data_IF_323914681468
#
_entry.id   IF_323914681468
#
_cell.length_a   1.000
_cell.length_b   1.000
_cell.length_c   1.000
_cell.angle_alpha   90.00
_cell.angle_beta   90.00
_cell.angle_gamma   90.00
#
_symmetry.space_group_name_H-M   'P 1'
#
loop_
_entity.id
_entity.type
_entity.pdbx_description
1 polymer ?
#
# COMPACT_ATOMS: atom_id res chain seq x y z
N UNK A 1 -7.67 9.84 -10.53
CA UNK A 1 -6.52 9.48 -9.77
C UNK A 1 -5.32 9.14 -10.46
N UNK A 2 -4.07 9.64 -10.21
CA UNK A 2 -3.09 9.74 -11.59
C UNK A 2 -1.85 8.44 -11.01
N UNK A 3 -1.51 7.64 -11.99
CA UNK A 3 -0.52 6.63 -11.45
C UNK A 3 0.74 6.92 -10.96
N UNK A 4 0.71 8.30 -10.92
CA UNK A 4 2.08 9.20 -10.17
C UNK A 4 1.98 8.57 -8.52
N UNK A 5 0.55 8.85 -7.93
CA UNK A 5 0.46 9.01 -6.52
C UNK A 5 0.64 7.32 -6.00
N UNK A 6 0.13 6.42 -7.00
CA UNK A 6 -0.14 5.13 -6.57
C UNK A 6 1.54 4.62 -6.36
N UNK A 7 2.38 5.29 -7.76
CA UNK A 7 3.97 4.97 -7.74
C UNK A 7 4.39 5.64 -6.31
N UNK A 8 4.54 6.11 -6.01
CA UNK A 8 4.96 6.86 -4.97
C UNK A 8 4.57 6.05 -3.46
N UNK A 9 2.95 6.27 -3.28
CA UNK A 9 3.14 5.23 -2.14
C UNK A 9 3.63 3.83 -1.80
N UNK A 10 3.54 3.45 -2.91
CA UNK A 10 4.29 1.68 -3.16
C UNK A 10 5.63 2.16 -2.82
N UNK A 11 6.50 3.53 -3.01
CA UNK A 11 8.09 3.29 -2.63
C UNK A 11 7.82 3.56 -1.17
N UNK A 12 7.16 4.74 -0.48
CA UNK A 12 7.00 4.88 0.69
C UNK A 12 6.62 3.82 1.41
N UNK A 13 5.78 2.75 1.33
CA UNK A 13 5.86 1.92 1.56
C UNK A 13 7.13 1.19 1.72
N UNK A 14 8.06 0.60 0.61
CA UNK A 14 9.06 -0.18 0.69
C UNK A 14 10.33 0.22 1.70
N UNK A 15 10.00 1.57 1.70
CA UNK A 15 11.23 2.17 2.54
C UNK A 15 10.65 2.31 4.11
N UNK A 16 9.33 2.35 4.53
CA UNK A 16 8.76 2.14 5.68
C UNK A 16 8.93 0.38 6.14
N UNK A 17 8.81 -0.52 5.38
CA UNK A 17 9.39 -1.64 5.49
C UNK A 17 10.55 -2.09 6.01
N UNK A 18 11.88 -1.64 4.73
CA UNK A 18 12.57 -1.56 5.74
C UNK A 18 13.34 -0.95 6.71
N UNK A 19 12.64 0.58 6.76
CA UNK A 19 12.83 1.01 8.00
C UNK A 19 12.76 0.58 9.21
N UNK A 20 11.56 -0.04 9.29
CA UNK A 20 10.80 -1.00 10.19
C UNK A 20 11.72 -2.26 10.59
N UNK A 21 12.41 -2.85 8.60
CA UNK A 21 13.38 -4.07 9.44
C UNK A 21 14.54 -3.37 10.34
N UNK A 22 14.92 -1.93 9.87
CA UNK A 22 16.29 -1.67 10.75
C UNK A 22 16.10 -0.81 12.22
N UNK A 23 14.77 -0.77 12.65
CA UNK A 23 14.49 -0.14 13.53
C UNK A 23 14.23 -1.37 14.75
N UNK A 24 12.89 -1.53 14.40
CA UNK A 24 12.28 -3.26 14.95
C UNK A 24 13.03 -4.56 15.07
N UNK A 25 13.76 -4.18 14.23
CA UNK A 25 14.31 -5.71 14.28
C UNK A 25 16.26 -6.02 13.97
N UNK A 26 16.90 -5.84 15.10
CA UNK A 26 18.21 -5.32 14.59
C UNK A 26 19.08 -6.57 14.37
N UNK A 27 18.78 -7.86 14.82
CA UNK A 27 19.19 -9.30 14.85
C UNK A 27 18.67 -9.38 13.23
N UNK A 28 17.36 -9.56 13.14
CA UNK A 28 16.85 -9.88 12.01
C UNK A 28 17.68 -8.97 10.52
N UNK A 29 17.70 -7.51 10.72
CA UNK A 29 18.49 -6.91 10.23
C UNK A 29 19.67 -7.16 9.64
N UNK A 30 20.76 -7.63 10.54
CA UNK A 30 22.11 -8.06 10.32
C UNK A 30 21.93 -9.83 10.13
N UNK A 31 21.38 -10.27 10.10
CA UNK A 31 21.44 -11.73 9.37
C UNK A 31 20.46 -11.59 7.88
N UNK A 32 19.63 -10.45 7.52
CA UNK A 32 18.92 -10.18 6.23
C UNK A 32 20.27 -9.64 5.61
N UNK A 33 21.01 -8.45 6.04
CA UNK A 33 22.15 -8.12 5.57
C UNK A 33 23.36 -8.89 5.18
N UNK A 34 23.85 -9.84 6.40
CA UNK A 34 24.69 -11.63 6.01
C UNK A 34 24.38 -12.30 4.59
N UNK A 35 22.76 -12.56 5.02
CA UNK A 35 22.74 -13.19 3.44
C UNK A 35 22.44 -12.14 2.70
N UNK A 36 21.96 -11.24 2.26
CA UNK A 36 22.39 -10.54 0.83
C UNK A 36 23.45 -10.07 0.73
N UNK A 37 24.86 -9.98 1.79
CA UNK A 37 25.98 -9.62 1.16
C UNK A 37 26.66 -11.01 0.12
N UNK A 38 26.51 -12.10 1.63
CA UNK A 38 26.66 -13.78 0.94
C UNK A 38 25.80 -13.87 -0.60
N UNK A 39 24.91 -13.66 -0.89
CA UNK A 39 23.87 -13.93 -2.07
C UNK A 39 24.65 -12.87 -3.11
N UNK A 40 24.78 -11.45 -2.88
CA UNK A 40 25.68 -10.47 -3.81
C UNK A 40 26.48 -10.81 -4.00
N UNK A 41 27.41 -11.21 -3.48
CA UNK A 41 28.56 -12.21 -3.41
C UNK A 41 28.61 -13.47 -4.48
N UNK A 42 27.68 -14.92 -4.59
CA UNK A 42 27.13 -15.78 -5.13
C UNK A 42 26.63 -14.96 -6.66
N UNK A 43 26.53 -14.11 -6.61
CA UNK A 43 25.37 -13.57 -7.95
C UNK A 43 26.31 -12.56 -8.54
N UNK A 44 27.53 -12.15 -8.03
CA UNK A 44 28.42 -11.42 -8.73
C UNK A 44 29.72 -12.87 -9.30
N UNK A 45 30.03 -13.81 -8.88
CA UNK A 45 30.44 -14.83 -8.87
C UNK A 45 29.57 -15.72 -10.15
N UNK A 46 28.44 -15.79 -9.85
CA UNK A 46 27.97 -16.26 -10.77
C UNK A 46 27.87 -15.46 -12.63
N UNK A 47 27.44 -14.25 -12.32
CA UNK A 47 27.71 -13.44 -13.63
C UNK A 47 29.02 -13.71 -14.12
N UNK A 48 29.75 -13.62 -13.21
CA UNK A 48 31.65 -13.79 -13.91
C UNK A 48 31.46 -14.96 -14.31
N UNK A 49 31.16 -16.58 -13.96
CA UNK A 49 31.46 -17.76 -14.01
C UNK A 49 30.53 -17.81 -15.64
N UNK A 50 29.10 -17.28 -15.38
CA UNK A 50 28.74 -17.10 -17.04
C UNK A 50 29.90 -16.51 -18.14
N UNK A 51 30.10 -15.13 -17.97
CA UNK A 51 30.98 -14.65 -19.01
C UNK A 51 32.54 -15.92 -19.01
N UNK A 52 32.47 -16.17 -18.80
CA UNK A 52 33.94 -17.11 -18.60
C UNK A 52 33.25 -18.04 -19.74
N UNK A 53 32.36 -18.97 -19.19
CA UNK A 53 31.81 -19.98 -20.57
C UNK A 53 31.24 -20.18 -21.29
N UNK A 54 30.91 -18.69 -21.93
CA UNK A 54 30.49 -17.99 -23.01
C UNK A 54 31.65 -17.57 -23.73
N UNK A 55 33.06 -17.40 -23.36
CA UNK A 55 33.95 -17.01 -24.10
C UNK A 55 35.29 -17.26 -23.05
N UNK A 56 35.76 -18.58 -23.13
CA UNK A 56 37.40 -18.50 -21.91
C UNK A 56 38.31 -17.43 -22.69
N UNK A 57 38.32 -16.62 -23.38
CA UNK A 57 39.45 -15.77 -23.95
C UNK A 57 38.32 -14.45 -23.20
N UNK A 58 37.34 -13.97 -22.88
CA UNK A 58 36.88 -13.36 -22.27
C UNK A 58 37.78 -12.80 -21.32
N UNK A 59 38.31 -11.16 -21.73
CA UNK A 59 38.82 -10.56 -20.37
C UNK A 59 37.90 -9.73 -19.63
N UNK A 60 37.49 -9.47 -18.87
CA UNK A 60 36.34 -8.67 -17.85
C UNK A 60 37.00 -7.60 -17.99
N UNK A 61 36.85 -6.55 -19.28
CA UNK A 61 36.78 -4.78 -19.01
C UNK A 61 35.54 -4.05 -17.92
N UNK A 62 36.25 -3.36 -17.25
CA UNK A 62 35.23 -2.41 -16.74
C UNK A 62 34.30 -2.34 -16.64
N UNK A 63 33.91 -2.32 -17.95
CA UNK A 63 32.17 -2.38 -18.35
C UNK A 63 31.70 -3.49 -18.31
N UNK A 64 32.09 -4.71 -17.96
CA UNK A 64 31.43 -5.53 -17.87
C UNK A 64 31.52 -5.66 -16.00
N UNK A 65 32.33 -5.37 -15.73
CA UNK A 65 32.39 -4.95 -14.07
C UNK A 65 31.11 -4.63 -13.09
N UNK A 66 30.26 -3.72 -14.34
CA UNK A 66 29.42 -2.43 -14.12
C UNK A 66 28.10 -3.77 -14.15
N UNK A 67 27.65 -4.62 -14.69
CA UNK A 67 26.78 -5.51 -14.68
C UNK A 67 27.05 -6.34 -13.74
N UNK A 68 27.78 -7.08 -12.88
CA UNK A 68 28.18 -7.58 -12.44
C UNK A 68 27.71 -7.27 -10.66
N UNK A 69 27.98 -5.98 -10.90
CA UNK A 69 27.82 -4.59 -9.81
C UNK A 69 26.29 -4.63 -9.57
N UNK A 70 25.52 -3.99 -10.52
CA UNK A 70 24.12 -4.08 -10.97
C UNK A 70 23.33 -5.30 -10.30
N UNK A 71 23.94 -6.47 -10.55
CA UNK A 71 23.30 -7.88 -10.46
C UNK A 71 23.71 -7.70 -8.60
N UNK A 72 24.56 -7.47 -8.03
CA UNK A 72 25.09 -7.76 -6.31
C UNK A 72 24.20 -6.77 -6.10
N UNK A 73 23.90 -5.33 -6.18
CA UNK A 73 23.41 -4.48 -5.95
C UNK A 73 21.99 -5.19 -5.48
N UNK A 74 21.37 -5.37 -6.73
CA UNK A 74 19.71 -5.55 -7.00
C UNK A 74 19.23 -7.05 -5.83
N UNK A 75 20.74 -7.76 -5.92
CA UNK A 75 20.04 -9.14 -5.08
C UNK A 75 20.49 -8.59 -3.22
N UNK A 76 21.45 -7.68 -3.45
CA UNK A 76 20.91 -7.12 -1.90
C UNK A 76 19.77 -6.61 -1.60
N UNK A 77 19.51 -5.75 -2.48
CA UNK A 77 18.51 -4.94 -2.20
C UNK A 77 16.69 -5.37 -2.41
N UNK A 78 17.21 -6.79 -3.09
CA UNK A 78 15.83 -7.45 -3.27
C UNK A 78 15.95 -8.41 -1.83
N UNK A 79 16.83 -9.72 -1.34
CA UNK A 79 16.98 -10.16 0.03
C UNK A 79 16.33 -9.14 1.44
N UNK A 80 16.90 -7.78 1.66
CA UNK A 80 16.34 -6.77 2.13
C UNK A 80 14.89 -6.45 2.07
N UNK A 81 14.14 -6.16 1.06
CA UNK A 81 13.30 -6.13 0.68
C UNK A 81 12.73 -7.37 0.78
N UNK A 82 12.70 -8.70 1.09
CA UNK A 82 12.07 -10.38 1.20
C UNK A 82 11.96 -9.89 2.72
N UNK A 83 13.15 -9.79 3.40
CA UNK A 83 12.89 -9.82 4.99
C UNK A 83 11.99 -8.51 5.29
N UNK A 84 12.32 -7.54 5.18
CA UNK A 84 11.23 -6.35 5.22
C UNK A 84 9.78 -6.49 5.16
N UNK A 85 9.14 -7.30 4.23
CA UNK A 85 7.79 -7.83 4.15
C UNK A 85 7.34 -8.25 5.18
N UNK A 86 8.22 -8.85 6.44
CA UNK A 86 7.71 -9.34 7.38
C UNK A 86 6.82 -8.35 8.61
N UNK A 87 7.21 -7.00 8.05
CA UNK A 87 7.12 -6.27 8.72
C UNK A 87 5.82 -5.41 8.24
N UNK A 88 4.97 -5.91 6.91
CA UNK A 88 3.80 -5.59 6.90
C UNK A 88 2.56 -5.11 7.21
N UNK A 89 2.57 -6.02 8.71
CA UNK A 89 1.54 -5.93 9.43
C UNK A 89 2.16 -4.37 10.39
N UNK A 90 2.76 -4.32 10.88
CA UNK A 90 3.20 -2.93 11.74
C UNK A 90 3.40 -1.74 11.03
N UNK A 91 3.91 -1.86 9.45
CA UNK A 91 3.90 -0.53 9.19
C UNK A 91 2.24 -0.30 8.58
N UNK A 92 1.14 -0.99 8.17
CA UNK A 92 -0.09 -0.77 7.91
C UNK A 92 -0.64 -0.32 9.43
N UNK A 93 -0.48 -1.02 10.17
CA UNK A 93 -0.72 -0.45 11.48
C UNK A 93 -0.77 0.82 11.98
N UNK A 94 0.72 0.87 11.89
CA UNK A 94 0.96 2.24 11.78
C UNK A 94 0.92 3.66 10.43
N UNK A 95 0.36 3.28 9.66
CA UNK A 95 -0.60 3.77 8.57
C UNK A 95 -1.67 4.17 8.52
N UNK A 96 -2.67 3.56 9.24
CA UNK A 96 -3.88 3.86 9.88
C UNK A 96 -3.98 4.05 10.89
N UNK A 97 -2.84 4.16 12.18
CA UNK A 97 -2.81 5.21 13.05
C UNK A 97 -2.65 6.93 12.46
N UNK A 98 -1.75 7.26 11.75
CA UNK A 98 -1.31 8.50 10.81
C UNK A 98 -2.57 8.94 10.64
N UNK A 99 -3.74 8.17 9.21
CA UNK A 99 -4.67 8.04 8.28
C UNK A 99 -5.68 8.58 9.81
N UNK A 100 -6.03 8.13 11.03
CA UNK A 100 -6.97 8.46 11.83
C UNK A 100 -6.39 9.75 12.28
N UNK A 101 -5.18 10.02 12.61
CA UNK A 101 -4.70 11.15 13.14
C UNK A 101 -4.99 12.79 12.22
N UNK A 102 -4.64 11.92 11.23
CA UNK A 102 -5.11 13.23 9.58
C UNK A 102 -6.44 13.59 9.83
N UNK A 103 -7.19 12.70 9.27
CA UNK A 103 -9.02 12.56 9.28
C UNK A 103 -9.72 13.41 10.29
N UNK A 104 -8.56 13.13 11.31
CA UNK A 104 -9.22 13.84 12.70
C UNK A 104 -9.57 15.09 13.24
N UNK A 105 -8.41 15.56 12.13
CA UNK A 105 -8.09 17.44 12.11
C UNK A 105 -8.41 18.06 10.96
N UNK A 106 -9.16 16.99 9.84
CA UNK A 106 -9.50 17.22 8.83
C UNK A 106 -11.03 18.24 8.54
N UNK A 107 -10.68 19.49 8.63
CA UNK A 107 -12.43 20.06 8.42
C UNK A 107 -13.12 20.05 7.50
N UNK A 108 -12.50 20.17 6.12
CA UNK A 108 -12.60 20.29 5.27
C UNK A 108 -14.29 19.18 4.89
N UNK A 109 -12.93 17.38 5.22
CA UNK A 109 -13.60 16.61 5.05
C UNK A 109 -15.02 16.44 6.34
N UNK A 110 -14.63 16.55 7.20
CA UNK A 110 -15.98 17.11 8.35
C UNK A 110 -17.24 17.94 8.02
N UNK A 111 -16.86 19.04 7.46
CA UNK A 111 -18.30 19.74 7.40
C UNK A 111 -18.10 19.27 6.00
N UNK A 112 -17.49 18.95 4.88
CA UNK A 112 -18.63 18.11 3.68
C UNK A 112 -19.62 17.14 4.02
N UNK A 113 -18.52 16.03 4.77
CA UNK A 113 -19.13 14.88 5.57
C UNK A 113 -20.47 14.89 6.10
N UNK A 114 -20.56 15.91 6.85
CA UNK A 114 -21.84 16.26 7.94
C UNK A 114 -23.04 17.32 6.71
N UNK A 115 -22.56 17.95 5.99
CA UNK A 115 -23.76 18.19 5.01
C UNK A 115 -23.98 16.91 3.85
N UNK A 116 -23.50 16.35 3.63
CA UNK A 116 -24.30 15.07 2.92
C UNK A 116 -24.60 14.27 3.98
N UNK A 117 -24.05 14.20 5.07
CA UNK A 117 -24.87 13.15 6.26
C UNK A 117 -26.72 14.28 6.48
N UNK A 118 -26.66 15.55 6.77
CA UNK A 118 -27.73 16.27 6.50
C UNK A 118 -29.03 16.35 6.12
N UNK A 119 -28.63 16.33 4.44
CA UNK A 119 -29.15 16.32 3.37
C UNK A 119 -29.71 14.94 2.94
N UNK A 120 -28.93 13.68 2.94
CA UNK A 120 -29.53 12.48 3.23
C UNK A 120 -30.70 11.93 4.18
N UNK A 121 -30.65 12.83 5.48
CA UNK A 121 -31.50 12.82 6.54
C UNK A 121 -33.13 13.81 6.23
N UNK A 122 -32.29 14.63 5.79
CA UNK A 122 -33.66 15.48 5.06
C UNK A 122 -34.44 15.13 4.10
N UNK A 123 -33.55 14.05 3.15
CA UNK A 123 -34.53 13.70 2.22
C UNK A 123 -35.77 12.50 2.76
N UNK A 124 -35.43 12.41 3.55
CA UNK A 124 -36.16 11.17 3.86
C UNK A 124 -37.61 11.40 4.45
N UNK A 125 -38.58 10.64 4.09
CA UNK A 125 -39.73 10.71 3.82
C UNK A 125 -40.47 9.51 4.93
N UNK A 126 -41.58 9.94 5.64
CA UNK A 126 -42.60 8.98 6.48
C UNK A 126 -43.35 8.35 4.98
N UNK A 127 -44.28 7.57 5.26
CA UNK A 127 -44.93 7.19 4.32
C UNK A 127 -46.44 7.88 4.18
N UNK A 128 -46.75 9.12 4.69
CA UNK A 128 -47.32 10.18 4.58
C UNK A 128 -46.78 11.02 3.61
N UNK A 129 -45.50 11.67 2.96
CA UNK A 129 -44.74 12.18 2.15
C UNK A 129 -44.28 13.42 3.06
N UNK A 130 -44.24 13.21 4.63
CA UNK A 130 -43.98 14.56 5.38
C UNK A 130 -42.19 14.35 5.65
N UNK A 131 -41.27 15.05 6.29
CA UNK A 131 -40.44 14.58 6.22
C UNK A 131 -40.14 13.44 7.36
N UNK A 132 -39.43 12.93 7.51
CA UNK A 132 -39.00 11.94 8.73
C UNK A 132 -38.62 12.37 10.16
N UNK A 133 -37.77 12.69 9.85
CA UNK A 133 -36.90 13.62 11.40
C UNK A 133 -37.51 15.23 11.22
N UNK A 134 -37.53 15.58 12.34
CA UNK A 134 -37.96 16.99 12.80
C UNK A 134 -36.50 17.77 12.43
N UNK A 135 -36.26 18.63 11.72
CA UNK A 135 -35.56 19.87 11.33
C UNK A 135 -36.20 21.12 12.37
N UNK A 136 -36.92 21.15 13.05
CA UNK A 136 -36.96 22.85 13.59
C UNK A 136 -36.05 23.57 13.99
N UNK A 137 -35.27 22.57 14.88
CA UNK A 137 -34.15 22.92 15.94
C UNK A 137 -32.78 22.86 15.15
N UNK A 138 -32.78 21.86 14.06
CA UNK A 138 -31.65 21.55 13.48
C UNK A 138 -31.55 22.36 12.41
N UNK A 139 -30.85 23.57 12.09
CA UNK A 139 -30.96 24.69 10.92
C UNK A 139 -30.13 23.78 9.96
N UNK A 140 -29.79 24.25 8.69
CA UNK A 140 -29.22 23.51 7.70
C UNK A 140 -27.48 23.95 7.89
N UNK A 141 -26.91 23.31 7.58
CA UNK A 141 -24.52 23.88 8.08
C UNK A 141 -24.75 24.62 7.32
N UNK A 142 -25.47 24.97 6.38
CA UNK A 142 -25.03 26.28 5.50
C UNK A 142 -25.26 27.92 5.94
N UNK A 143 -25.82 27.89 7.18
CA UNK A 143 -26.78 28.74 7.37
C UNK A 143 -25.44 29.80 8.95
N UNK A 144 -24.32 28.61 9.10
CA UNK A 144 -23.41 28.87 9.64
C UNK A 144 -23.64 28.93 11.82
N UNK A 145 -25.14 28.41 11.78
CA UNK A 145 -25.71 28.31 12.94
C UNK A 145 -25.37 26.72 13.28
N UNK A 146 -25.11 26.75 14.88
CA UNK A 146 -24.65 25.82 15.37
C UNK A 146 -25.70 24.20 14.94
N UNK A 147 -25.48 22.88 14.34
CA UNK A 147 -26.55 22.16 14.05
C UNK A 147 -26.40 20.95 14.25
N UNK A 148 -27.42 19.91 14.32
CA UNK A 148 -26.69 18.22 14.82
C UNK A 148 -27.91 18.25 13.47
N UNK A 149 -27.43 16.78 12.77
CA UNK A 149 -28.22 15.65 12.39
C UNK A 149 -29.12 15.35 12.76
N UNK A 150 -30.58 15.75 13.24
CA UNK A 150 -31.48 14.78 13.76
C UNK A 150 -31.71 13.18 13.61
N UNK A 151 -31.48 12.15 14.51
CA UNK A 151 -31.22 10.46 14.16
C UNK A 151 -32.20 10.15 15.04
N UNK A 152 -33.34 10.06 15.24
CA UNK A 152 -34.36 9.71 15.96
C UNK A 152 -35.09 8.52 15.51
N UNK A 153 -34.82 8.09 14.09
CA UNK A 153 -35.27 6.74 13.41
C UNK A 153 -34.46 5.81 12.99
N UNK A 154 -35.18 5.25 12.26
CA UNK A 154 -33.67 3.91 11.76
C UNK A 154 -32.92 4.43 10.54
N UNK A 155 -34.27 4.62 9.67
CA UNK A 155 -33.39 5.15 8.44
C UNK A 155 -32.38 6.50 8.22
N UNK A 156 -32.85 7.29 9.56
CA UNK A 156 -31.93 8.41 9.49
C UNK A 156 -30.69 7.36 10.17
N UNK A 157 -30.42 6.97 11.68
CA UNK A 157 -29.76 6.51 11.94
C UNK A 157 -28.45 5.58 10.33
N UNK A 158 -29.14 4.86 9.90
CA UNK A 158 -28.88 4.01 8.53
C UNK A 158 -28.41 5.21 7.73
N UNK A 159 -28.48 6.26 7.24
CA UNK A 159 -28.39 7.43 6.35
C UNK A 159 -27.12 8.17 6.94
N UNK A 160 -26.62 8.27 7.90
CA UNK A 160 -25.76 8.84 8.37
C UNK A 160 -24.77 8.15 8.47
N UNK A 161 -24.75 6.87 8.62
CA UNK A 161 -24.17 5.53 8.71
C UNK A 161 -23.08 5.26 7.42
N UNK A 162 -24.19 5.34 6.18
CA UNK A 162 -23.44 5.00 4.70
C UNK A 162 -22.67 6.03 4.59
N UNK A 163 -22.90 7.40 5.07
CA UNK A 163 -22.42 8.82 4.38
C UNK A 163 -20.83 8.50 5.30
N UNK A 164 -21.05 8.39 6.45
CA UNK A 164 -19.78 8.59 7.17
C UNK A 164 -18.59 7.65 6.96
N UNK A 165 -19.53 6.25 6.35
CA UNK A 165 -18.45 4.70 6.94
C UNK A 165 -17.54 5.24 4.72
N UNK A 166 -18.90 5.52 4.20
CA UNK A 166 -18.36 5.56 2.64
C UNK A 166 -17.43 6.75 2.48
N UNK A 167 -17.54 7.64 3.52
CA UNK A 167 -16.68 8.81 3.00
C UNK A 167 -15.10 8.95 4.01
N UNK A 168 -15.44 8.22 4.90
CA UNK A 168 -14.16 7.71 5.45
C UNK A 168 -13.31 6.80 5.37
N UNK A 169 -13.68 5.78 4.52
CA UNK A 169 -13.08 5.14 3.21
C UNK A 169 -12.95 5.57 2.47
N UNK A 170 -13.27 6.42 1.37
CA UNK A 170 -13.06 7.19 0.35
C UNK A 170 -11.62 7.85 0.32
N UNK A 171 -11.93 8.68 2.03
CA UNK A 171 -10.61 9.53 2.79
C UNK A 171 -9.40 8.46 2.44
N UNK A 172 -9.53 7.34 3.24
CA UNK A 172 -8.47 6.00 3.45
C UNK A 172 -8.14 5.82 1.73
N UNK A 173 -8.98 5.51 0.88
CA UNK A 173 -8.26 5.16 -0.31
C UNK A 173 -7.40 6.43 -1.53
N UNK A 174 -7.78 7.63 -0.95
CA UNK A 174 -7.13 8.56 -1.62
C UNK A 174 -5.73 9.16 -0.70
N UNK A 175 -6.01 8.72 0.35
CA UNK A 175 -4.52 8.94 0.83
C UNK A 175 -3.54 8.24 1.17
N UNK A 176 -4.06 6.57 1.64
CA UNK A 176 -3.35 5.16 1.35
C UNK A 176 -3.95 4.23 0.33
N UNK A 177 -3.38 4.47 -1.66
CA UNK A 177 -4.63 3.83 -2.40
C UNK A 177 -3.38 2.37 -2.29
N UNK A 178 -2.00 2.40 -2.25
CA UNK A 178 -1.86 0.96 -1.95
C UNK A 178 -2.31 0.16 -0.91
N UNK A 179 -2.41 0.67 0.11
CA UNK A 179 -3.30 -0.43 1.46
C UNK A 179 -4.70 -0.59 1.10
N UNK A 180 -5.56 0.26 0.45
CA UNK A 180 -6.65 0.32 0.06
C UNK A 180 -6.75 -0.77 -1.18
N UNK A 181 -6.12 -0.77 -1.83
CA UNK A 181 -5.74 -2.09 -3.04
C UNK A 181 -5.98 -3.50 -2.45
N UNK A 182 -5.02 -3.66 -1.25
CA UNK A 182 -4.74 -4.66 -0.58
C UNK A 182 -6.06 -4.89 0.48
N UNK A 183 -6.61 -4.08 1.40
CA UNK A 183 -8.07 -3.70 2.01
C UNK A 183 -9.21 -4.37 0.79
N UNK A 184 -9.05 -3.89 -0.52
CA UNK A 184 -10.08 -4.50 -1.34
C UNK A 184 -10.10 -5.60 -2.02
N UNK A 185 -9.67 -6.38 -1.16
CA UNK A 185 -10.56 -8.44 -1.31
C UNK A 185 -11.67 -8.13 -1.23
N UNK A 186 -12.48 -7.46 -0.23
CA UNK A 186 -13.66 -7.52 -0.25
C UNK A 186 -14.54 -6.28 0.61
N UNK A 187 -14.45 -5.14 -0.71
CA UNK A 187 -14.58 -3.83 0.38
C UNK A 187 -16.60 -3.66 0.47
N UNK A 188 -17.26 -4.59 -0.03
CA UNK A 188 -18.43 -4.85 0.66
C UNK A 188 -18.61 -5.57 1.93
N UNK A 189 -17.89 -5.78 2.20
CA UNK A 189 -17.79 -6.16 4.26
C UNK A 189 -17.31 -5.45 5.07
N UNK A 190 -16.29 -4.61 4.55
CA UNK A 190 -15.80 -2.90 5.44
C UNK A 190 -17.26 -2.45 5.57
N UNK A 191 -18.26 -1.88 4.65
CA UNK A 191 -19.23 -1.04 4.77
C UNK A 191 -20.25 -1.68 5.36
N UNK A 192 -20.83 -3.39 5.47
CA UNK A 192 -21.31 -3.79 6.26
C UNK A 192 -20.76 -3.82 7.76
N UNK A 193 -19.72 -4.28 7.82
CA UNK A 193 -19.39 -4.09 9.56
C UNK A 193 -19.55 -2.39 9.88
N UNK A 194 -19.01 -1.82 9.28
CA UNK A 194 -19.40 0.12 9.63
C UNK A 194 -21.04 0.46 10.34
N UNK A 195 -21.57 -0.56 9.04
CA UNK A 195 -23.25 -0.54 9.31
C UNK A 195 -23.82 -1.21 10.84
N UNK A 196 -22.86 -2.29 10.91
CA UNK A 196 -23.42 -3.27 11.92
C UNK A 196 -22.94 -2.77 13.34
N UNK A 197 -22.06 -1.95 13.32
CA UNK A 197 -21.48 -1.41 14.67
C UNK A 197 -22.22 -0.06 14.75
N UNK A 198 -22.78 0.78 13.94
CA UNK A 198 -23.43 1.90 14.36
C UNK A 198 -24.68 1.62 14.46
N UNK A 199 -25.31 0.23 14.06
CA UNK A 199 -26.76 -0.37 14.65
C UNK A 199 -26.68 -0.49 15.88
N UNK A 200 -25.13 -0.99 16.50
CA UNK A 200 -25.02 -1.84 17.91
C UNK A 200 -24.96 -0.21 18.53
N UNK A 201 -24.06 0.66 18.35
CA UNK A 201 -24.07 1.90 18.98
C UNK A 201 -25.43 2.78 19.23
N UNK A 202 -26.02 2.79 18.37
CA UNK A 202 -27.19 3.79 18.33
C UNK A 202 -28.67 2.92 18.98
N UNK A 203 -28.35 1.48 19.19
CA UNK A 203 -29.31 0.74 20.30
C UNK A 203 -28.76 0.72 21.37
N UNK A 204 -27.73 1.38 21.98
CA UNK A 204 -27.75 1.71 23.10
C UNK A 204 -28.06 2.95 23.46
N UNK A 205 -29.01 3.19 22.95
CA UNK A 205 -29.56 5.25 23.29
C UNK A 205 -28.76 5.95 22.70
N UNK A 206 -28.03 6.39 21.89
CA UNK A 206 -27.12 7.63 21.13
C UNK A 206 -27.96 8.48 20.47
N UNK A 207 -28.21 9.62 20.69
CA UNK A 207 -29.13 10.51 20.03
C UNK A 207 -28.29 11.56 18.92
N UNK A 208 -27.00 11.19 19.39
CA UNK A 208 -26.23 11.96 17.98
C UNK A 208 -24.69 11.17 18.00
N UNK A 209 -24.31 11.20 16.55
CA UNK A 209 -23.31 10.50 16.48
C UNK A 209 -21.71 11.73 15.67
N UNK A 210 -21.01 11.87 16.56
CA UNK A 210 -19.77 12.41 16.24
C UNK A 210 -18.99 11.68 15.50
N UNK A 211 -18.34 12.30 14.49
CA UNK A 211 -17.51 12.23 13.34
C UNK A 211 -16.60 11.67 13.70
N UNK A 212 -16.02 11.76 14.84
CA UNK A 212 -15.03 11.28 15.68
C UNK A 212 -14.60 9.72 16.33
N UNK A 213 -16.09 9.51 16.39
CA UNK A 213 -16.49 7.77 16.72
C UNK A 213 -16.02 7.06 15.11
N UNK A 214 -17.34 8.29 14.23
CA UNK A 214 -17.00 7.30 12.72
C UNK A 214 -16.00 6.78 12.59
N UNK A 215 -14.79 7.88 12.83
CA UNK A 215 -13.32 7.29 12.40
C UNK A 215 -12.62 6.37 13.05
N UNK A 216 -13.31 6.64 14.78
CA UNK A 216 -12.82 5.42 15.33
C UNK A 216 -13.06 3.94 15.38
N UNK A 217 -13.93 4.12 14.71
CA UNK A 217 -14.94 2.59 14.18
C UNK A 217 -14.24 2.35 13.31
N UNK A 218 -13.87 3.32 11.71
CA UNK A 218 -13.82 2.81 10.68
C UNK A 218 -12.32 2.62 10.52
N UNK A 219 -11.30 3.21 11.82
CA UNK A 219 -9.78 2.99 11.90
C UNK A 219 -9.69 1.65 12.76
N UNK A 220 -10.38 1.19 13.14
CA UNK A 220 -10.55 -0.11 14.36
C UNK A 220 -10.73 -1.33 12.82
N UNK A 221 -12.21 -1.32 12.07
CA UNK A 221 -12.14 -2.34 11.08
C UNK A 221 -11.36 -2.41 9.67
N UNK A 222 -10.73 -0.96 9.99
CA UNK A 222 -9.59 -1.27 8.85
C UNK A 222 -8.05 -2.13 9.81
N UNK A 223 -8.16 -1.43 10.65
CA UNK A 223 -7.10 -2.56 11.33
C UNK A 223 -6.95 -4.10 11.29
N UNK A 224 -8.63 -4.48 12.09
CA UNK A 224 -8.84 -5.91 11.95
C UNK A 224 -8.84 -6.09 10.71
N UNK A 225 -9.71 -5.44 9.13
CA UNK A 225 -9.25 -6.42 8.32
C UNK A 225 -7.40 -6.31 8.01
N UNK A 226 -7.04 -5.77 7.61
CA UNK A 226 -5.63 -5.58 7.06
C UNK A 226 -4.49 -6.43 8.59
N UNK A 227 -5.19 -6.98 9.37
CA UNK A 227 -4.07 -7.71 10.55
C UNK A 227 -4.80 -9.74 10.04
N UNK A 228 -6.26 -9.88 9.35
CA UNK A 228 -6.21 -10.81 8.40
C UNK A 228 -5.63 -11.17 7.14
N UNK A 229 -5.97 -9.97 6.70
CA UNK A 229 -4.96 -9.85 5.21
C UNK A 229 -3.47 -10.12 5.34
N UNK A 230 -2.96 -9.97 6.49
CA UNK A 230 -1.31 -9.79 6.45
C UNK A 230 -0.30 -10.42 6.18
N UNK A 231 -0.71 -11.93 6.71
CA UNK A 231 -0.03 -12.98 6.06
C UNK A 231 -0.29 -13.05 4.35
N UNK A 232 -1.34 -13.07 4.43
CA UNK A 232 -1.45 -13.55 2.51
C UNK A 232 -0.91 -13.18 1.97
N UNK A 233 -1.12 -10.77 2.49
CA UNK A 233 -0.07 -10.22 1.62
C UNK A 233 1.43 -10.48 1.48
N UNK A 234 2.39 -10.93 2.32
CA UNK A 234 3.37 -11.07 3.19
C UNK A 234 3.81 -12.48 1.86
N UNK A 235 3.03 -12.88 2.09
CA UNK A 235 3.49 -14.45 1.20
C UNK A 235 2.93 -14.25 -0.59
N UNK A 236 2.52 -13.36 -1.06
CA UNK A 236 1.99 -12.67 -2.36
C UNK A 236 3.46 -11.70 -2.54
N UNK A 237 3.40 -10.48 -1.78
CA UNK A 237 4.53 -9.88 -2.00
C UNK A 237 5.63 -10.50 -2.23
N UNK A 238 6.38 -11.43 -1.24
CA UNK A 238 7.85 -12.56 -1.43
C UNK A 238 7.30 -13.03 -2.83
N UNK A 239 6.75 -13.74 -3.45
CA UNK A 239 6.32 -14.13 -4.50
C UNK A 239 6.99 -13.72 -5.66
N UNK A 240 5.36 -12.34 -5.59
CA UNK A 240 5.71 -11.44 -6.61
C UNK A 240 7.61 -11.00 -6.61
N UNK A 241 8.05 -10.65 -5.59
CA UNK A 241 9.71 -9.92 -5.23
C UNK A 241 10.44 -10.84 -5.96
N UNK A 242 10.61 -12.39 -5.33
CA UNK A 242 11.55 -13.69 -6.30
C UNK A 242 11.41 -13.71 -7.63
N UNK A 243 9.87 -13.45 -8.19
CA UNK A 243 9.47 -13.40 -9.45
C UNK A 243 10.13 -12.33 -10.22
N UNK A 244 9.87 -10.96 -9.68
CA UNK A 244 10.58 -10.11 -10.44
C UNK A 244 12.30 -9.64 -10.25
N UNK A 245 12.58 -10.49 -8.95
CA UNK A 245 13.92 -10.89 -9.24
C UNK A 245 14.74 -11.52 -9.78
N UNK A 246 13.57 -12.73 -10.48
CA UNK A 246 14.69 -13.43 -11.48
C UNK A 246 14.59 -13.30 -12.88
N UNK A 247 13.42 -12.49 -13.00
CA UNK A 247 13.07 -11.88 -14.27
C UNK A 247 14.80 -10.44 -14.62
N UNK A 248 14.78 -9.40 -13.43
CA UNK A 248 16.05 -8.79 -13.57
C UNK A 248 17.21 -9.59 -13.56
N UNK A 249 17.07 -10.28 -12.63
CA UNK A 249 18.61 -11.19 -13.02
C UNK A 249 18.57 -11.70 -14.85
N UNK A 250 18.09 -12.50 -14.75
CA UNK A 250 17.97 -12.62 -16.48
C UNK A 250 17.98 -11.72 -17.67
N UNK A 251 17.59 -10.49 -17.23
CA UNK A 251 18.34 -9.70 -18.16
C UNK A 251 19.21 -9.24 -18.12
N UNK A 252 20.02 -8.69 -17.19
CA UNK A 252 21.40 -8.59 -16.12
C UNK A 252 22.58 -9.77 -17.16
N UNK A 253 21.75 -11.24 -16.92
CA UNK A 253 22.87 -12.44 -17.17
C UNK A 253 22.93 -12.21 -19.00
N UNK A 254 21.69 -12.10 -18.83
CA UNK A 254 21.29 -12.25 -20.62
C UNK A 254 22.25 -11.17 -21.55
N UNK A 255 22.24 -9.45 -20.88
CA UNK A 255 23.07 -8.94 -21.87
C UNK A 255 24.31 -8.90 -21.50
N UNK A 256 24.82 -9.40 -20.16
CA UNK A 256 26.56 -10.10 -20.19
C UNK A 256 26.18 -10.75 -20.84
N UNK A 257 26.05 -12.49 -21.34
CA UNK A 257 25.92 -13.27 -22.37
C UNK A 257 25.92 -12.28 -23.95
N UNK A 258 25.33 -11.58 -23.96
CA UNK A 258 25.55 -11.06 -25.27
C UNK A 258 26.52 -10.26 -25.85
N UNK A 259 26.89 -9.53 -24.28
CA UNK A 259 28.39 -8.59 -24.40
C UNK A 259 29.63 -9.85 -24.83
N UNK A 260 29.37 -10.80 -24.32
CA UNK A 260 30.75 -11.55 -24.34
C UNK A 260 30.66 -12.67 -25.65
N UNK A 261 29.45 -12.54 -25.98
CA UNK A 261 29.20 -12.82 -27.61
C UNK A 261 29.63 -12.05 -28.72
N UNK A 262 29.11 -10.88 -28.25
CA UNK A 262 29.37 -9.63 -28.99
C UNK A 262 31.11 -9.58 -29.40
N UNK A 263 31.87 -9.85 -28.28
CA UNK A 263 33.56 -9.46 -28.26
C UNK A 263 33.93 -10.73 -28.86
N UNK A 264 33.58 -12.14 -28.96
CA UNK A 264 34.23 -12.79 -29.75
C UNK A 264 33.78 -13.01 -30.88
N UNK A 265 32.90 -12.33 -32.32
CA UNK A 265 32.37 -11.55 -33.37
C UNK A 265 33.41 -10.58 -33.64
N UNK A 266 33.58 -9.70 -32.78
CA UNK A 266 34.86 -8.35 -33.24
C UNK A 266 36.19 -9.07 -33.10
N UNK A 267 36.62 -9.75 -32.04
CA UNK A 267 38.00 -10.47 -32.66
C UNK A 267 38.15 -11.64 -33.60
N UNK A 268 37.21 -12.52 -34.12
CA UNK A 268 36.83 -13.15 -35.26
C UNK A 268 36.74 -12.52 -36.64
N UNK A 269 36.67 -11.17 -36.28
CA UNK A 269 36.21 -10.11 -37.59
C UNK A 269 37.41 -9.28 -37.79
N UNK A 270 38.57 -8.77 -36.80
CA UNK A 270 40.18 -8.77 -36.80
C UNK A 270 41.09 -9.67 -37.40
N UNK A 271 40.61 -10.67 -36.62
CA UNK A 271 42.27 -11.57 -37.43
C UNK A 271 41.62 -12.15 -39.12
N UNK A 272 40.66 -12.33 -39.42
CA UNK A 272 39.98 -11.68 -40.82
C UNK A 272 40.62 -11.05 -41.75
N UNK A 273 41.31 -9.10 -40.61
CA UNK A 273 41.29 -8.66 -41.67
C UNK A 273 42.93 -8.50 -41.44
N UNK A 274 43.56 -9.27 -40.31
CA UNK A 274 44.77 -8.82 -40.59
C UNK A 274 45.58 -10.33 -41.51
N UNK A 275 44.85 -11.34 -41.93
CA UNK A 275 44.93 -12.20 -43.20
C UNK A 275 44.80 -11.73 -44.55
N UNK A 276 44.40 -10.36 -44.58
CA UNK A 276 44.21 -10.12 -45.82
C UNK A 276 45.09 -9.24 -46.52
#
# INVERSE_FOLDING_TARGET
MTSINTIQGFFSLLFNLVGELWNGGATAFWVALAVGVLLAGAAWWLASYVAFNFNRQFSMHPKHHVYCGVAAILTLIFTLLFFAFKFTGEVAERAVSEWQAVIGIDTDWKNKTFAEAYDAVYELKNPQGNQLEDFSRSPHPNTGQNTAVPVNYPPSKQAVAKIYGSSAVEHFRQRYPFLSLILWANSENAEQALITDMKRIFSSGASMYASEKAVQLTSTMIRNVLKTQVPRVIVISRAILIAAFLLIQVLVFGLLARAALADIKEKHQQHRLEEV
#
